data_IF_016509593762
#
_entry.id   IF_016509593762
#
_cell.length_a   1.000
_cell.length_b   1.000
_cell.length_c   1.000
_cell.angle_alpha   90.00
_cell.angle_beta   90.00
_cell.angle_gamma   90.00
#
_symmetry.space_group_name_H-M   'P 1'
#
loop_
_entity.id
_entity.type
_entity.pdbx_description
1 polymer ?
#
# COMPACT_ATOMS: atom_id res chain seq x y z
N UNK A 1 19.11 -27.90 -5.30
CA UNK A 1 18.80 -26.46 -4.94
C UNK A 1 18.36 -25.77 -5.99
N UNK A 2 17.00 -25.44 -5.20
CA UNK A 2 16.21 -24.51 -6.49
C UNK A 2 17.08 -23.13 -6.68
N UNK A 3 17.43 -22.67 -7.93
CA UNK A 3 18.22 -21.50 -8.41
C UNK A 3 16.92 -20.65 -7.96
N UNK A 4 17.17 -18.93 -7.71
CA UNK A 4 16.32 -17.96 -7.58
C UNK A 4 16.13 -17.83 -8.92
N UNK A 5 14.82 -18.00 -9.08
CA UNK A 5 14.19 -17.34 -10.82
C UNK A 5 14.23 -16.33 -10.58
N UNK A 6 14.16 -14.89 -9.63
CA UNK A 6 14.20 -13.65 -9.75
C UNK A 6 15.73 -13.15 -9.61
N UNK A 7 16.76 -13.53 -9.61
CA UNK A 7 18.29 -13.15 -9.26
C UNK A 7 18.35 -12.57 -10.31
N UNK A 8 18.01 -12.72 -11.53
CA UNK A 8 18.40 -12.15 -12.91
C UNK A 8 17.60 -10.90 -13.03
N UNK A 9 16.67 -10.22 -12.34
CA UNK A 9 16.02 -9.40 -12.15
C UNK A 9 16.75 -8.03 -11.57
N UNK A 10 17.49 -8.63 -10.16
CA UNK A 10 18.68 -7.69 -9.09
C UNK A 10 20.04 -7.10 -10.52
N UNK A 11 20.18 -7.99 -11.02
CA UNK A 11 21.28 -7.28 -12.18
C UNK A 11 21.43 -6.68 -13.35
N UNK A 12 19.31 -6.16 -13.40
CA UNK A 12 19.20 -5.32 -14.13
C UNK A 12 19.64 -3.74 -13.90
N UNK A 13 19.86 -3.06 -15.06
CA UNK A 13 20.41 -1.77 -14.75
C UNK A 13 20.31 -1.01 -14.29
N UNK A 14 20.02 -0.22 -13.04
CA UNK A 14 19.66 0.56 -12.16
C UNK A 14 18.77 0.14 -11.08
N UNK A 15 18.44 -1.27 -10.84
CA UNK A 15 17.79 -1.76 -10.20
C UNK A 15 18.33 -2.31 -8.61
N UNK A 16 20.04 -2.22 -8.41
CA UNK A 16 20.52 -2.44 -7.66
C UNK A 16 20.37 -0.65 -6.61
N UNK A 17 20.81 0.82 -7.31
CA UNK A 17 20.17 1.85 -7.55
C UNK A 17 18.95 2.06 -6.59
N UNK A 18 17.82 1.92 -7.23
CA UNK A 18 16.35 1.60 -6.95
C UNK A 18 16.43 1.28 -5.67
N UNK A 19 16.88 0.14 -5.62
CA UNK A 19 16.22 -1.07 -4.00
C UNK A 19 17.16 -0.62 -3.05
N UNK A 20 18.43 0.21 -3.28
CA UNK A 20 19.15 1.39 -2.49
C UNK A 20 18.35 2.21 -2.04
N UNK A 21 17.28 2.87 -2.59
CA UNK A 21 16.97 4.28 -2.80
C UNK A 21 15.92 3.75 -1.78
N UNK A 22 14.84 2.85 -2.19
CA UNK A 22 13.76 2.10 -1.59
C UNK A 22 14.00 2.29 0.30
N UNK A 23 15.50 1.64 0.27
CA UNK A 23 15.76 0.86 1.62
C UNK A 23 15.77 2.18 2.53
N UNK A 24 16.48 3.14 2.22
CA UNK A 24 17.53 4.63 2.97
C UNK A 24 15.79 5.16 3.10
N UNK A 25 14.64 5.25 2.13
CA UNK A 25 13.66 5.77 2.36
C UNK A 25 13.09 5.21 3.55
N UNK A 26 12.95 3.69 2.99
CA UNK A 26 11.60 2.70 4.66
C UNK A 26 12.76 2.96 5.20
N UNK A 27 14.02 3.13 5.46
CA UNK A 27 14.76 3.62 7.39
C UNK A 27 14.18 5.05 7.56
N UNK A 28 14.51 6.03 6.72
CA UNK A 28 13.70 6.99 6.83
C UNK A 28 12.23 6.97 7.58
N UNK A 29 11.30 6.87 6.77
CA UNK A 29 10.28 6.27 7.20
C UNK A 29 9.92 5.77 8.58
N UNK A 30 10.57 4.68 8.70
CA UNK A 30 10.51 3.70 9.81
C UNK A 30 10.91 4.44 11.30
N UNK A 31 11.91 5.68 11.02
CA UNK A 31 12.29 6.40 12.29
C UNK A 31 11.67 7.53 12.64
N UNK A 32 10.96 8.21 11.30
CA UNK A 32 9.93 8.97 10.92
C UNK A 32 9.39 9.43 12.25
N UNK A 33 9.65 10.44 13.50
CA UNK A 33 8.50 10.61 14.67
C UNK A 33 7.26 10.97 14.57
N UNK A 34 6.79 11.85 13.60
CA UNK A 34 5.60 11.97 13.51
C UNK A 34 4.71 11.28 12.95
N UNK A 35 5.46 10.14 12.60
CA UNK A 35 4.64 8.47 11.78
C UNK A 35 4.77 8.26 12.70
N UNK A 36 5.41 7.63 13.69
CA UNK A 36 5.67 6.49 14.99
C UNK A 36 4.19 7.44 15.77
N UNK A 37 4.06 8.32 16.36
CA UNK A 37 3.16 8.74 16.92
C UNK A 37 1.95 8.88 16.03
N UNK A 38 1.55 8.79 14.72
CA UNK A 38 0.28 8.43 14.48
C UNK A 38 0.36 7.44 13.46
N UNK A 39 0.93 6.21 13.70
CA UNK A 39 1.32 5.27 13.27
C UNK A 39 -0.03 4.71 12.35
N UNK A 40 -1.19 5.14 13.60
CA UNK A 40 -2.73 4.35 13.02
C UNK A 40 -3.33 5.03 11.54
N UNK A 41 -3.38 6.11 11.43
CA UNK A 41 -3.39 7.33 10.44
C UNK A 41 -2.62 7.00 9.42
N UNK A 42 -1.40 7.23 10.17
CA UNK A 42 0.04 6.59 8.77
C UNK A 42 -0.65 5.50 7.63
N UNK A 43 -0.91 4.46 8.33
CA UNK A 43 -0.97 3.21 8.39
C UNK A 43 -2.37 3.05 7.48
N UNK A 44 -3.32 3.81 7.96
CA UNK A 44 -4.49 3.52 7.22
C UNK A 44 -4.67 4.20 5.66
N UNK A 45 -3.82 5.54 5.56
CA UNK A 45 -3.35 6.31 4.39
C UNK A 45 -2.75 5.80 3.40
N UNK A 46 -1.94 4.72 3.86
CA UNK A 46 -1.14 4.13 3.32
C UNK A 46 -1.90 2.57 2.42
N UNK A 47 -2.36 2.30 2.85
CA UNK A 47 -4.48 0.94 2.32
C UNK A 47 -4.22 1.79 1.39
N UNK A 48 -5.11 3.10 2.28
CA UNK A 48 -6.01 3.95 0.73
C UNK A 48 -4.63 4.24 -0.55
N UNK A 49 -3.60 4.77 -0.69
CA UNK A 49 -2.90 4.51 -1.38
C UNK A 49 -2.38 3.49 -2.26
N UNK A 50 -2.40 2.09 -1.26
CA UNK A 50 -2.02 0.84 -1.64
C UNK A 50 -3.56 0.27 -2.86
N UNK A 51 -4.57 0.24 -2.20
CA UNK A 51 -5.34 -0.24 -2.38
C UNK A 51 -5.90 0.58 -4.33
N UNK A 52 -5.54 2.20 -4.24
CA UNK A 52 -5.79 2.95 -5.44
C UNK A 52 -4.71 2.44 -6.32
N UNK A 53 -3.74 2.16 -6.17
CA UNK A 53 -2.58 1.75 -6.97
C UNK A 53 -2.61 0.15 -7.91
N UNK A 54 -2.67 -0.45 -6.61
CA UNK A 54 -3.38 -1.75 -7.20
C UNK A 54 -4.74 -1.51 -8.14
N UNK A 55 -5.77 -0.89 -7.86
CA UNK A 55 -6.83 -1.18 -8.96
C UNK A 55 -6.31 -0.46 -9.88
N UNK A 56 -5.45 1.11 -9.96
CA UNK A 56 -5.18 1.74 -11.50
C UNK A 56 -3.99 0.23 -12.14
N UNK A 57 -3.41 -0.47 -11.53
CA UNK A 57 -2.83 -1.67 -12.49
C UNK A 57 -3.67 -2.41 -13.53
N UNK A 58 -5.08 -2.91 -12.81
CA UNK A 58 -6.32 -3.20 -13.16
C UNK A 58 -6.85 -2.35 -14.17
N UNK A 59 -6.78 -1.36 -14.21
CA UNK A 59 -7.31 -0.26 -15.13
C UNK A 59 -8.37 0.61 -14.65
N UNK A 60 -8.45 0.29 -13.11
CA UNK A 60 -9.75 1.25 -12.48
C UNK A 60 -8.80 2.13 -11.69
N UNK A 61 -8.74 3.05 -12.80
CA UNK A 61 -7.81 4.48 -11.78
C UNK A 61 -9.04 5.36 -11.38
N UNK A 62 -9.03 5.69 -10.23
CA UNK A 62 -10.07 6.37 -9.75
C UNK A 62 -9.21 7.93 -8.41
N UNK A 63 -9.86 9.15 -8.67
CA UNK A 63 -9.14 9.71 -7.97
C UNK A 63 -8.85 9.48 -6.28
N UNK A 64 -7.67 9.84 -5.88
CA UNK A 64 -7.35 9.24 -4.57
C UNK A 64 -8.30 10.11 -3.34
N UNK A 65 -9.14 11.28 -3.38
CA UNK A 65 -9.80 12.07 -3.15
C UNK A 65 -10.92 11.36 -2.69
N UNK A 66 -11.70 10.52 -3.93
CA UNK A 66 -12.85 9.87 -4.30
C UNK A 66 -12.81 8.40 -3.01
N UNK A 67 -11.96 7.65 -2.98
CA UNK A 67 -11.80 6.84 -2.56
C UNK A 67 -11.32 7.46 -0.97
N UNK A 68 -10.65 8.02 -0.65
CA UNK A 68 -10.20 8.39 0.86
C UNK A 68 -11.84 9.01 1.25
N UNK A 69 -12.98 9.53 0.54
CA UNK A 69 -14.09 9.73 1.02
C UNK A 69 -15.04 9.14 1.40
N UNK A 70 -15.00 7.77 0.77
CA UNK A 70 -15.48 6.75 0.64
C UNK A 70 -14.88 5.64 1.52
N UNK A 71 -13.85 5.58 1.81
CA UNK A 71 -13.24 4.70 3.07
C UNK A 71 -13.63 5.69 4.57
N UNK A 72 -13.77 6.96 4.72
CA UNK A 72 -14.30 7.46 5.65
C UNK A 72 -15.64 7.59 6.10
N UNK A 73 -16.20 7.17 4.90
CA UNK A 73 -17.74 6.98 4.96
C UNK A 73 -18.61 8.65 4.91
N UNK A 74 -18.06 9.18 3.96
CA UNK A 74 -18.33 10.36 3.65
C UNK A 74 -18.74 10.92 2.60
N UNK A 75 -18.40 9.98 2.01
CA UNK A 75 -19.63 9.49 0.48
C UNK A 75 -19.62 8.33 -0.06
N UNK A 76 -20.35 7.87 -0.98
CA UNK A 76 -20.62 6.56 -1.19
C UNK A 76 -19.45 6.31 -2.08
N UNK A 77 -19.47 4.81 -2.17
CA UNK A 77 -18.74 4.31 -3.43
C UNK A 77 -19.28 4.74 -4.58
N UNK A 78 -18.51 5.23 -5.81
CA UNK A 78 -18.72 5.27 -7.16
C UNK A 78 -19.41 3.88 -7.45
N UNK A 79 -20.23 4.11 -8.58
CA UNK A 79 -21.13 2.84 -8.87
C UNK A 79 -20.80 2.28 -10.24
N UNK A 80 -19.43 3.40 -10.50
CA UNK A 80 -18.82 2.15 -11.92
C UNK A 80 -17.79 0.89 -11.45
N UNK A 81 -17.23 0.66 -13.05
CA UNK A 81 -16.64 -0.62 -12.53
C UNK A 81 -15.43 -0.24 -11.78
N UNK A 82 -14.70 1.10 -12.52
CA UNK A 82 -13.38 1.57 -11.52
C UNK A 82 -13.70 1.62 -10.21
N UNK A 83 -14.72 1.85 -9.09
CA UNK A 83 -14.93 2.58 -8.12
C UNK A 83 -14.88 1.12 -7.31
N UNK A 84 -16.10 0.27 -7.99
CA UNK A 84 -16.19 -0.61 -7.48
C UNK A 84 -14.81 -1.37 -7.05
N UNK A 85 -14.26 -1.82 -8.21
CA UNK A 85 -12.68 -2.31 -8.58
C UNK A 85 -11.90 -1.78 -6.89
N UNK A 86 -11.66 -0.71 -7.31
CA UNK A 86 -11.04 0.49 -6.13
C UNK A 86 -11.19 0.22 -4.49
N UNK A 87 -12.45 0.21 -4.70
CA UNK A 87 -13.07 0.03 -3.25
C UNK A 87 -13.16 -1.48 -2.92
N UNK A 88 -13.11 -2.15 -3.97
CA UNK A 88 -12.79 -3.83 -3.30
C UNK A 88 -11.78 -4.31 -3.14
N UNK A 89 -10.69 -3.22 -4.02
CA UNK A 89 -8.99 -3.61 -3.28
C UNK A 89 -8.82 -2.69 -1.86
N UNK A 90 -9.59 -1.85 -1.93
CA UNK A 90 -9.17 -1.29 -0.23
C UNK A 90 -9.86 -2.35 0.82
N UNK A 91 -11.01 -3.14 0.46
CA UNK A 91 -11.44 -3.78 1.71
C UNK A 91 -10.83 -5.04 1.56
N UNK A 92 -10.18 -5.56 0.49
CA UNK A 92 -9.14 -6.88 0.53
C UNK A 92 -7.97 -6.44 1.08
N UNK A 93 -7.31 -5.40 0.47
CA UNK A 93 -6.18 -4.81 1.94
C UNK A 93 -6.80 -4.85 3.12
N UNK A 94 -7.64 -4.43 3.67
CA UNK A 94 -7.83 -3.96 4.93
C UNK A 94 -8.30 -5.32 5.72
N UNK A 95 -8.70 -6.17 4.83
CA UNK A 95 -8.78 -7.64 5.85
C UNK A 95 -8.22 -8.30 5.58
N UNK A 96 -6.82 -8.49 4.27
CA UNK A 96 -5.48 -8.68 4.97
C UNK A 96 -4.52 -8.28 6.31
N UNK A 97 -4.98 -6.72 6.31
CA UNK A 97 -4.27 -6.21 7.57
C UNK A 97 -4.71 -6.26 8.98
N UNK A 98 -6.47 -6.93 8.66
CA UNK A 98 -7.01 -7.72 9.80
C UNK A 98 -6.08 -9.07 10.60
N UNK A 99 -5.66 -9.42 9.51
CA UNK A 99 -5.24 -10.74 9.59
C UNK A 99 -3.95 -10.95 10.28
N UNK A 100 -2.99 -9.61 10.06
CA UNK A 100 -1.53 -9.23 10.33
C UNK A 100 -1.29 -9.50 11.82
N UNK A 101 -0.55 -9.87 12.27
CA UNK A 101 -0.28 -9.23 13.82
C UNK A 101 -0.68 -8.28 14.22
N UNK A 102 -0.51 -7.65 15.44
CA UNK A 102 -0.34 -6.32 15.85
C UNK A 102 0.89 -5.70 15.94
N UNK A 103 1.65 -4.92 15.53
CA UNK A 103 2.65 -4.25 15.37
C UNK A 103 2.77 -3.62 16.65
N UNK A 104 4.22 -4.43 16.93
CA UNK A 104 4.76 -3.83 18.41
C UNK A 104 3.82 -4.83 19.44
N UNK A 105 2.93 -5.57 19.35
CA UNK A 105 2.99 -6.80 19.64
C UNK A 105 3.85 -8.03 20.50
N UNK A 106 4.50 -7.42 21.58
CA UNK A 106 5.15 -8.46 22.25
C UNK A 106 5.50 -9.82 21.63
N UNK A 107 6.17 -10.38 20.92
CA UNK A 107 6.47 -12.11 20.95
C UNK A 107 6.64 -12.27 22.78
#
# INVERSE_FOLDING_TARGET
>A
MTTDPLLPLVELPGVADAVARARVACEELRWHEAFRRRWREVRAEATVRSARASAALEGAGVPLTVLRDAARGAAPVPADGAGRLAFGALRAAAEGERLMPVLGARG
#
